data_IF_504584315866
#
_entry.id   IF_504584315866
#
_cell.length_a   1.000
_cell.length_b   1.000
_cell.length_c   1.000
_cell.angle_alpha   90.00
_cell.angle_beta   90.00
_cell.angle_gamma   90.00
#
_symmetry.space_group_name_H-M   'P 1'
#
loop_
_entity.id
_entity.type
_entity.pdbx_description
1 polymer ?
#
# COMPACT_ATOMS: atom_id res chain seq x y z
N UNK A 1 -4.85 9.10 -5.43
CA UNK A 1 -5.33 8.60 -4.91
C UNK A 1 -5.10 8.83 -3.33
N UNK A 2 -5.85 9.05 -2.12
CA UNK A 2 -5.82 8.58 -0.64
C UNK A 2 -5.04 7.42 -0.15
N UNK A 3 -3.78 7.62 0.12
CA UNK A 3 -3.33 6.57 0.30
C UNK A 3 -2.64 6.63 2.23
N UNK A 4 -3.10 5.18 3.22
CA UNK A 4 -2.66 5.14 4.22
C UNK A 4 -1.91 4.27 4.44
N UNK A 5 -0.88 3.97 5.22
CA UNK A 5 0.00 2.32 5.02
C UNK A 5 -0.26 2.65 6.48
N UNK A 6 -0.33 1.79 7.26
CA UNK A 6 -0.70 1.60 8.83
C UNK A 6 0.27 0.44 9.47
N UNK A 7 0.91 0.49 10.28
CA UNK A 7 1.19 -0.46 11.21
C UNK A 7 0.96 -0.57 12.69
N UNK A 8 0.93 -1.81 13.41
CA UNK A 8 0.01 -1.72 14.67
C UNK A 8 0.88 -0.62 15.70
N UNK A 9 2.34 -0.11 15.50
CA UNK A 9 3.01 0.32 15.89
C UNK A 9 3.02 1.94 15.79
N UNK A 10 2.56 2.35 14.39
CA UNK A 10 2.99 3.75 13.76
C UNK A 10 2.12 3.78 12.83
N UNK A 11 1.95 5.03 12.22
CA UNK A 11 1.40 5.44 10.68
C UNK A 11 3.03 5.41 9.71
N UNK A 12 2.93 4.64 9.01
CA UNK A 12 4.05 4.24 7.98
C UNK A 12 3.86 5.84 6.60
N UNK A 13 3.00 5.59 6.24
CA UNK A 13 2.84 6.91 5.64
C UNK A 13 1.21 7.30 5.20
N UNK A 14 1.03 8.49 5.63
CA UNK A 14 -0.33 9.08 5.14
C UNK A 14 -0.15 10.43 4.08
N UNK A 15 -1.08 10.22 2.74
CA UNK A 15 -0.72 11.61 1.95
C UNK A 15 -1.73 10.96 0.99
N UNK A 16 -1.09 11.44 -0.15
CA UNK A 16 -1.47 11.53 -1.76
C UNK A 16 -0.23 11.00 -2.24
N UNK A 17 -1.01 9.70 -2.97
CA UNK A 17 -0.58 8.95 -3.42
C UNK A 17 -0.85 8.76 -5.20
N UNK A 18 0.25 8.68 -6.42
CA UNK A 18 0.16 8.36 -7.35
C UNK A 18 0.14 6.94 -7.95
N UNK A 19 0.79 6.30 -7.02
CA UNK A 19 0.77 4.44 -7.32
C UNK A 19 0.80 3.92 -5.80
N UNK A 20 0.66 2.88 -5.68
CA UNK A 20 1.91 2.13 -4.71
C UNK A 20 1.31 0.45 -5.10
N UNK A 21 2.35 -0.05 -5.02
CA UNK A 21 2.67 -1.09 -5.53
C UNK A 21 3.20 -2.35 -4.38
N UNK A 22 2.41 -3.65 -4.76
CA UNK A 22 2.90 -4.28 -3.18
C UNK A 22 2.86 -5.89 -3.82
N UNK A 23 3.11 -6.84 -2.92
CA UNK A 23 2.43 -8.60 -3.71
C UNK A 23 1.83 -8.72 -2.70
N UNK A 24 0.93 -9.64 -3.49
CA UNK A 24 -0.57 -9.88 -3.06
C UNK A 24 0.12 -11.72 -3.11
N UNK A 25 -0.94 -12.62 -2.37
CA UNK A 25 -0.73 -13.95 -2.32
C UNK A 25 -1.38 -14.49 -4.20
N UNK A 26 -1.48 -13.69 -5.00
CA UNK A 26 -1.93 -14.07 -6.39
C UNK A 26 -0.79 -13.51 -7.23
N UNK A 27 0.17 -12.56 -6.75
CA UNK A 27 0.55 -11.68 -7.37
C UNK A 27 1.06 -10.48 -7.06
N UNK A 28 2.33 -9.82 -7.68
CA UNK A 28 2.23 -8.33 -7.68
C UNK A 28 1.34 -7.73 -8.09
N UNK A 29 0.91 -6.51 -7.46
CA UNK A 29 -0.03 -5.55 -8.10
C UNK A 29 0.19 -4.05 -7.72
N UNK A 30 -0.21 -3.68 -8.87
CA UNK A 30 0.02 -1.88 -8.65
C UNK A 30 -1.45 -0.94 -8.99
N UNK A 31 -1.69 -0.47 -7.70
CA UNK A 31 -2.74 0.35 -7.43
C UNK A 31 -2.33 1.61 -7.87
N UNK A 32 -3.07 2.20 -8.77
CA UNK A 32 -2.95 3.36 -9.88
C UNK A 32 -4.70 4.37 -9.51
N UNK A 33 -4.72 5.39 -9.74
CA UNK A 33 -5.96 6.20 -9.69
C UNK A 33 -7.25 5.79 -10.16
N UNK A 34 -8.44 5.30 -9.30
CA UNK A 34 -9.30 4.88 -9.82
C UNK A 34 -9.25 3.24 -10.03
N UNK A 35 -8.59 3.15 -9.00
CA UNK A 35 -8.79 1.58 -9.41
C UNK A 35 -10.46 0.49 -8.41
N UNK A 36 -10.46 -0.62 -9.01
CA UNK A 36 -11.71 -0.91 -9.00
C UNK A 36 -11.96 -1.19 -7.15
N UNK A 37 -12.66 -1.27 -6.55
CA UNK A 37 -12.95 -1.69 -5.37
C UNK A 37 -12.43 -3.09 -4.85
N UNK A 38 -11.35 -3.08 -4.25
CA UNK A 38 -10.49 -4.34 -3.86
C UNK A 38 -10.27 -4.62 -2.49
N UNK A 39 -10.27 -5.79 -2.15
CA UNK A 39 -9.72 -6.18 -1.06
C UNK A 39 -9.09 -7.81 -1.19
N UNK A 40 -7.62 -7.65 -0.55
CA UNK A 40 -6.35 -8.53 -0.24
C UNK A 40 -5.60 -8.63 0.66
N UNK A 41 -4.94 -10.08 0.83
CA UNK A 41 -3.87 -9.81 1.28
C UNK A 41 -2.75 -9.85 0.90
N UNK A 42 -1.79 -9.30 1.63
CA UNK A 42 -0.43 -8.82 1.03
C UNK A 42 0.60 -10.02 1.60
N UNK A 43 1.39 -10.49 1.12
CA UNK A 43 2.53 -10.85 1.29
C UNK A 43 3.44 -10.57 1.26
N UNK A 44 5.17 -11.27 2.02
CA UNK A 44 6.19 -10.70 1.98
C UNK A 44 6.90 -9.96 0.89
N UNK A 45 7.17 -8.92 1.10
CA UNK A 45 8.04 -8.42 -0.43
C UNK A 45 8.34 -6.82 0.58
N UNK A 46 8.73 -5.41 -0.83
CA UNK A 46 9.02 -4.57 -0.30
C UNK A 46 7.79 -3.51 -1.33
N UNK A 47 6.81 -3.01 0.00
CA UNK A 47 5.98 -2.25 -0.87
C UNK A 47 6.61 -0.31 -1.63
N UNK A 48 6.22 -0.42 -2.48
CA UNK A 48 6.36 0.88 -3.41
C UNK A 48 5.77 2.02 -3.31
N UNK A 49 5.53 3.46 -3.25
CA UNK A 49 4.91 4.27 -2.54
C UNK A 49 5.36 5.30 -3.68
N UNK A 50 4.70 5.81 -5.01
CA UNK A 50 4.91 6.86 -5.36
C UNK A 50 3.99 8.11 -5.02
N UNK A 51 4.66 9.46 -4.42
CA UNK A 51 3.59 10.29 -4.03
C UNK A 51 3.41 11.40 -5.61
N UNK A 52 2.37 12.04 -4.77
CA UNK A 52 2.21 13.14 -6.21
C UNK A 52 3.61 14.42 -6.47
N UNK A 53 4.41 14.31 -5.92
CA UNK A 53 5.76 14.93 -5.99
C UNK A 53 6.87 14.34 -6.45
N UNK A 54 6.32 13.26 -6.83
CA UNK A 54 7.46 12.34 -7.61
C UNK A 54 8.45 11.27 -6.73
N UNK A 55 8.29 11.62 -5.13
CA UNK A 55 9.30 11.15 -4.28
C UNK A 55 8.62 9.44 -3.96
N UNK A 56 9.59 8.88 -3.85
CA UNK A 56 9.22 7.17 -3.86
C UNK A 56 9.50 7.07 -2.61
N UNK A 57 8.97 5.83 -1.83
CA UNK A 57 8.99 5.11 -0.57
C UNK A 57 8.85 4.07 -0.64
N UNK A 58 9.87 3.22 -0.22
CA UNK A 58 10.00 1.50 -0.26
C UNK A 58 9.75 1.25 1.51
N UNK A 59 8.82 0.32 1.60
CA UNK A 59 8.79 -0.23 3.15
C UNK A 59 8.83 -1.73 3.04
N UNK A 60 9.85 -2.49 3.39
CA UNK A 60 9.49 -3.57 3.73
C UNK A 60 8.38 -4.44 4.53
N UNK A 61 7.31 -5.56 4.22
CA UNK A 61 6.72 -5.70 4.54
C UNK A 61 6.16 -7.26 4.83
N UNK A 62 6.28 -8.02 5.56
CA UNK A 62 6.25 -9.27 6.12
C UNK A 62 5.14 -9.85 5.86
N UNK A 63 3.84 -9.21 6.33
CA UNK A 63 2.15 -9.58 5.74
C UNK A 63 1.47 -8.08 6.09
N UNK A 64 0.31 -8.42 5.67
CA UNK A 64 -1.15 -7.36 5.81
C UNK A 64 -2.51 -7.58 5.23
N UNK A 65 -3.40 -6.54 4.77
CA UNK A 65 -4.27 -6.26 4.45
C UNK A 65 -4.59 -4.86 3.29
N UNK A 66 -5.21 -5.13 2.61
CA UNK A 66 -5.18 -4.04 1.36
C UNK A 66 -6.38 -3.68 0.85
N UNK A 67 -6.85 -2.15 1.03
CA UNK A 67 -8.02 -2.06 0.80
C UNK A 67 -8.40 -0.72 -0.04
N UNK A 68 -9.14 -0.89 -1.06
CA UNK A 68 -9.09 0.10 -1.83
C UNK A 68 -10.30 0.32 -2.54
N UNK A 69 -11.28 1.32 -2.05
CA UNK A 69 -12.58 1.97 -2.38
C UNK A 69 -12.52 3.51 -2.86
N UNK A 70 -13.30 3.57 -3.56
CA UNK A 70 -13.44 5.52 -4.16
C UNK A 70 -12.16 6.07 -4.17
N UNK A 71 -11.12 5.21 -4.68
CA UNK A 71 -10.14 6.66 -4.61
C UNK A 71 -9.03 6.82 -3.31
N UNK A 72 -9.61 5.68 -2.40
CA UNK A 72 -8.91 5.82 -0.73
C UNK A 72 -8.68 4.53 -0.66
N UNK A 73 -7.35 4.24 -0.67
CA UNK A 73 -6.23 3.07 -0.26
C UNK A 73 -5.70 3.03 0.79
N UNK A 74 -6.30 2.21 1.50
CA UNK A 74 -5.86 1.70 3.04
C UNK A 74 -4.75 0.17 3.16
N UNK A 75 -3.40 0.37 3.75
CA UNK A 75 -3.09 -0.59 3.86
C UNK A 75 -2.24 -0.82 5.44
N UNK A 76 -2.92 -1.84 5.97
CA UNK A 76 -2.54 -2.46 7.29
C UNK A 76 -1.73 -3.63 6.94
N UNK A 77 -0.42 -3.51 7.68
CA UNK A 77 0.90 -3.95 7.26
C UNK A 77 1.34 -4.39 8.75
N UNK A 78 2.34 -5.28 8.73
CA UNK A 78 3.41 -6.08 9.49
C UNK A 78 4.66 -5.59 9.03
N UNK A 79 5.69 -4.66 10.26
CA UNK A 79 6.66 -4.43 9.77
C UNK A 79 7.57 -5.63 9.42
N UNK A 80 8.40 -5.85 8.83
CA UNK A 80 9.77 -6.51 8.95
C UNK A 80 10.96 -6.18 9.69
N UNK A 81 10.95 -6.62 11.42
CA UNK A 81 11.66 -6.22 12.25
C UNK A 81 13.48 -6.36 11.29
#
# INVERSE_FOLDING_TARGET
MKLGVYSLKKVLFRGEATSVNCNTLNGEVTILDNHEAMISILDKGTMTILDKNGKEYYIPISSGFLETRLNDTKLIVEEKQ
#
